data_IF_068378355708
#
_entry.id   IF_068378355708
#
_cell.length_a   1.000
_cell.length_b   1.000
_cell.length_c   1.000
_cell.angle_alpha   90.00
_cell.angle_beta   90.00
_cell.angle_gamma   90.00
#
_symmetry.space_group_name_H-M   'P 1'
#
loop_
_entity.id
_entity.type
_entity.pdbx_description
1 polymer ?
#
# COMPACT_ATOMS: atom_id res chain seq x y z
N UNK A 1 23.70 0.90 -28.87
CA UNK A 1 23.44 1.49 -27.08
C UNK A 1 22.84 2.61 -27.69
N UNK A 2 21.53 2.32 -27.01
CA UNK A 2 21.26 2.03 -25.53
C UNK A 2 19.91 0.50 -25.24
N UNK A 3 20.44 -0.47 -24.36
CA UNK A 3 19.64 -1.28 -24.29
C UNK A 3 18.08 -1.24 -24.13
N UNK A 4 17.14 -0.89 -24.29
CA UNK A 4 15.62 -0.39 -23.44
C UNK A 4 15.16 -1.97 -23.06
N UNK A 5 15.50 -2.61 -21.87
CA UNK A 5 14.76 -4.25 -21.40
C UNK A 5 13.16 -3.44 -21.07
N UNK A 6 12.49 -3.94 -22.03
CA UNK A 6 11.32 -4.56 -21.69
C UNK A 6 11.07 -5.40 -21.24
N UNK A 7 11.16 -5.32 -20.12
CA UNK A 7 10.24 -6.42 -18.76
C UNK A 7 9.11 -7.08 -19.61
N UNK A 8 8.38 -8.05 -19.55
CA UNK A 8 7.26 -8.55 -19.91
C UNK A 8 6.40 -8.29 -19.35
N UNK A 9 5.33 -7.67 -19.70
CA UNK A 9 3.75 -7.60 -19.18
C UNK A 9 2.97 -8.65 -19.53
N UNK A 10 3.42 -9.66 -18.99
CA UNK A 10 2.79 -11.19 -19.11
C UNK A 10 2.95 -11.99 -18.10
N UNK A 11 2.38 -11.83 -16.93
CA UNK A 11 1.33 -12.40 -16.65
C UNK A 11 -0.20 -12.09 -15.67
N UNK A 12 -0.71 -11.45 -16.43
CA UNK A 12 -1.99 -10.97 -15.82
C UNK A 12 -3.31 -11.58 -16.16
N UNK A 13 -3.22 -13.34 -16.39
CA UNK A 13 -4.25 -13.61 -16.72
C UNK A 13 -4.27 -14.46 -15.20
N UNK A 14 -5.79 -14.33 -14.48
CA UNK A 14 -6.87 -14.69 -15.19
C UNK A 14 -7.69 -13.99 -14.00
N UNK A 15 -7.41 -12.33 -13.50
CA UNK A 15 -8.66 -11.69 -12.96
C UNK A 15 -8.70 -9.95 -13.06
N UNK A 16 -7.96 -9.75 -14.19
CA UNK A 16 -7.59 -8.26 -14.13
C UNK A 16 -8.99 -8.52 -15.82
N UNK A 17 -9.97 -8.18 -15.56
CA UNK A 17 -10.53 -7.52 -16.21
C UNK A 17 -11.61 -6.35 -15.35
N UNK A 18 -11.02 -4.95 -15.93
CA UNK A 18 -10.66 -3.80 -15.60
C UNK A 18 -9.84 -3.31 -14.43
N UNK A 19 -8.65 -2.49 -14.31
CA UNK A 19 -7.34 -2.69 -13.66
C UNK A 19 -6.20 -1.88 -14.46
N UNK A 20 -6.46 -0.71 -14.48
CA UNK A 20 -5.57 0.13 -15.29
C UNK A 20 -4.29 0.15 -14.84
N UNK A 21 -2.66 -0.25 -14.77
CA UNK A 21 -1.44 0.58 -14.08
C UNK A 21 -1.48 1.72 -14.86
N UNK A 22 -1.20 2.55 -14.33
CA UNK A 22 -1.26 3.88 -15.07
C UNK A 22 0.47 4.23 -14.40
N UNK A 23 0.75 4.46 -15.67
CA UNK A 23 2.27 5.18 -16.12
C UNK A 23 1.91 6.91 -16.56
N UNK A 24 1.80 7.74 -16.19
CA UNK A 24 1.57 9.27 -15.92
C UNK A 24 2.72 10.15 -16.80
N UNK A 25 3.33 9.55 -18.23
CA UNK A 25 3.77 10.41 -19.30
C UNK A 25 2.67 11.96 -20.06
N UNK A 26 3.24 12.52 -19.71
CA UNK A 26 2.67 13.93 -20.03
C UNK A 26 3.03 14.22 -21.52
N UNK A 27 2.97 14.18 -22.62
CA UNK A 27 3.45 15.00 -23.20
C UNK A 27 2.39 15.82 -24.57
N UNK A 28 1.29 16.47 -24.45
CA UNK A 28 0.80 17.79 -25.49
C UNK A 28 -0.28 18.71 -25.28
N UNK A 29 -0.16 19.54 -24.97
CA UNK A 29 -0.81 20.94 -25.12
C UNK A 29 -1.04 21.51 -26.52
N UNK A 30 -1.81 22.71 -27.32
CA UNK A 30 -2.85 23.41 -26.91
C UNK A 30 -4.54 23.62 -27.47
N UNK A 31 -4.86 24.56 -26.36
CA UNK A 31 -6.21 25.31 -27.12
C UNK A 31 -7.51 24.30 -26.88
N UNK A 32 -8.45 24.96 -25.98
CA UNK A 32 -9.01 26.60 -25.66
C UNK A 32 -10.11 26.15 -24.38
N UNK A 33 -10.15 27.19 -23.75
CA UNK A 33 -10.58 27.09 -22.27
C UNK A 33 -12.25 28.65 -22.52
N UNK A 34 -12.86 28.96 -21.87
CA UNK A 34 -12.98 28.40 -19.97
C UNK A 34 -14.31 28.49 -19.48
N UNK A 35 -14.44 27.83 -18.35
CA UNK A 35 -15.23 28.17 -17.24
C UNK A 35 -15.57 27.98 -16.29
N UNK A 36 -15.69 28.13 -15.39
CA UNK A 36 -14.86 28.13 -13.96
C UNK A 36 -15.92 26.98 -12.94
N UNK A 37 -15.17 26.24 -12.53
CA UNK A 37 -15.98 25.53 -10.79
C UNK A 37 -14.04 25.44 -9.91
N UNK A 38 -14.25 26.75 -8.72
CA UNK A 38 -13.10 26.34 -8.29
C UNK A 38 -12.95 25.71 -6.85
N UNK A 39 -12.60 24.73 -6.24
CA UNK A 39 -12.95 23.92 -5.15
C UNK A 39 -11.25 23.63 -4.54
N UNK A 40 -11.46 23.35 -3.16
CA UNK A 40 -9.68 23.67 -2.57
C UNK A 40 -8.71 22.91 -3.35
N UNK A 41 -7.47 23.39 -3.20
CA UNK A 41 -6.28 22.83 -4.04
C UNK A 41 -5.84 22.18 -2.76
N UNK A 42 -6.00 20.76 -2.17
CA UNK A 42 -5.03 19.54 -1.79
C UNK A 42 -3.93 19.37 -2.59
N UNK A 43 -2.94 19.91 -3.19
CA UNK A 43 -1.97 19.33 -4.15
C UNK A 43 -1.39 18.62 -2.72
N UNK A 44 -1.42 17.48 -2.52
CA UNK A 44 -0.87 16.28 -1.81
C UNK A 44 0.36 15.88 -2.98
N UNK A 45 1.54 16.31 -2.71
CA UNK A 45 2.69 15.62 -3.45
C UNK A 45 2.71 14.21 -3.93
N UNK A 46 2.00 13.74 -5.18
CA UNK A 46 1.97 12.49 -5.54
C UNK A 46 2.89 12.98 -6.53
N UNK A 47 4.31 12.54 -6.78
CA UNK A 47 5.79 12.97 -7.55
C UNK A 47 5.10 12.08 -9.06
N UNK A 48 5.18 12.78 -10.16
CA UNK A 48 5.28 11.77 -11.38
C UNK A 48 6.20 10.47 -11.30
N UNK A 49 6.64 10.36 -10.36
CA UNK A 49 7.69 8.81 -10.37
C UNK A 49 6.98 7.94 -9.92
N UNK A 50 6.26 8.06 -8.89
CA UNK A 50 6.04 6.77 -8.16
C UNK A 50 5.53 5.84 -8.97
N UNK A 51 5.78 4.15 -8.49
CA UNK A 51 4.79 3.00 -9.21
C UNK A 51 3.79 3.10 -8.20
N UNK A 52 2.75 3.68 -8.58
CA UNK A 52 1.38 3.08 -8.18
C UNK A 52 0.78 2.05 -8.61
N UNK A 53 0.52 1.11 -7.32
CA UNK A 53 -0.57 -0.19 -7.77
C UNK A 53 -1.98 -0.46 -7.28
N UNK A 54 -2.77 0.23 -7.60
CA UNK A 54 -4.03 0.09 -6.93
C UNK A 54 -5.47 -1.10 -7.64
N UNK A 55 -5.59 -2.06 -6.66
CA UNK A 55 -6.19 -3.05 -6.65
C UNK A 55 -7.61 -2.43 -5.73
N UNK A 56 -8.09 -1.58 -5.41
CA UNK A 56 -9.09 -1.68 -4.38
C UNK A 56 -10.66 -2.03 -4.84
N UNK A 57 -11.36 -2.31 -4.23
CA UNK A 57 -12.61 -2.72 -4.64
C UNK A 57 -12.87 -3.51 -6.18
N UNK A 58 -12.21 -4.85 -6.02
CA UNK A 58 -12.21 -5.75 -6.85
C UNK A 58 -12.47 -6.96 -6.33
N UNK A 59 -13.18 -7.32 -5.24
CA UNK A 59 -13.76 -8.35 -4.51
C UNK A 59 -12.58 -9.57 -4.72
N UNK A 60 -11.21 -9.17 -4.56
CA UNK A 60 -10.38 -10.26 -4.11
C UNK A 60 -10.52 -10.79 -2.99
N UNK A 61 -9.72 -12.14 -3.05
CA UNK A 61 -10.01 -12.82 -1.65
C UNK A 61 -8.91 -13.19 -1.06
N UNK A 62 -7.80 -12.91 -1.73
CA UNK A 62 -6.32 -13.34 -1.35
C UNK A 62 -5.67 -12.51 -2.36
N UNK A 63 -4.55 -11.93 -2.03
CA UNK A 63 -3.51 -11.19 -2.51
C UNK A 63 -2.78 -12.42 -3.67
N UNK A 64 -2.74 -11.41 -5.07
CA UNK A 64 -2.46 -11.85 -5.82
C UNK A 64 -0.66 -12.14 -5.70
N UNK A 65 -0.11 -13.42 -5.90
CA UNK A 65 1.44 -13.53 -5.71
C UNK A 65 2.10 -12.69 -6.78
N UNK A 66 1.61 -12.83 -7.98
CA UNK A 66 2.56 -11.82 -9.17
C UNK A 66 2.95 -10.47 -9.35
N UNK A 67 2.23 -9.82 -7.80
CA UNK A 67 2.62 -8.09 -7.11
C UNK A 67 3.51 -8.53 -6.60
N UNK A 68 4.40 -9.26 -6.03
CA UNK A 68 4.98 -9.35 -4.86
C UNK A 68 6.45 -9.41 -6.10
N UNK A 69 6.81 -9.69 -7.59
CA UNK A 69 7.28 -9.69 -8.38
C UNK A 69 7.52 -7.92 -9.11
N UNK A 70 6.84 -7.44 -9.27
CA UNK A 70 7.07 -5.89 -9.31
C UNK A 70 7.81 -5.09 -7.92
N UNK A 71 9.13 -5.29 -7.57
CA UNK A 71 10.10 -4.47 -7.11
C UNK A 71 9.99 -3.41 -7.06
N UNK A 72 9.64 -2.26 -8.10
CA UNK A 72 9.36 -1.15 -8.28
C UNK A 72 8.31 -0.38 -7.53
N UNK A 73 7.28 -0.83 -7.33
CA UNK A 73 6.11 -0.48 -6.53
C UNK A 73 6.32 0.41 -5.08
N UNK A 74 6.00 1.55 -5.34
CA UNK A 74 6.24 1.92 -4.36
C UNK A 74 5.00 2.80 -3.60
N UNK A 75 3.98 2.57 -4.23
CA UNK A 75 2.43 2.58 -3.56
C UNK A 75 1.49 1.32 -4.15
N UNK A 76 1.06 0.41 -2.73
CA UNK A 76 0.12 -0.50 -2.85
C UNK A 76 -1.22 -0.10 -2.19
N UNK A 77 -2.27 -0.17 -3.06
CA UNK A 77 -3.71 -0.16 -2.67
C UNK A 77 -4.36 -1.19 -2.65
N UNK A 78 -4.88 -2.32 -1.92
CA UNK A 78 -5.88 -3.41 -1.49
C UNK A 78 -6.75 -3.40 -1.09
N UNK A 79 -7.46 -1.81 -0.71
CA UNK A 79 -8.11 -1.46 0.11
C UNK A 79 -9.55 -1.94 -0.62
N UNK A 80 -10.75 -1.85 0.48
CA UNK A 80 -12.09 -2.31 -0.01
C UNK A 80 -12.31 -3.74 -0.83
N UNK A 81 -11.32 -4.64 -0.13
CA UNK A 81 -11.77 -6.55 -1.18
C UNK A 81 -12.18 -6.79 0.15
N UNK A 82 -12.08 -8.10 -0.07
CA UNK A 82 -12.67 -9.69 0.92
C UNK A 82 -11.26 -10.32 1.26
N UNK A 83 -10.15 -9.86 1.39
CA UNK A 83 -9.24 -10.05 1.47
C UNK A 83 -9.13 -11.00 3.09
N UNK A 84 -8.34 -12.14 3.01
CA UNK A 84 -8.83 -12.85 4.77
C UNK A 84 -7.59 -13.70 5.02
N UNK A 85 -6.83 -13.46 5.68
CA UNK A 85 -5.60 -14.75 6.82
C UNK A 85 -4.47 -13.31 7.01
N UNK A 86 -3.49 -13.79 6.53
CA UNK A 86 -2.48 -13.08 6.89
C UNK A 86 -1.63 -12.59 5.47
N UNK A 87 -0.86 -11.99 5.01
CA UNK A 87 -0.74 -10.73 4.23
C UNK A 87 0.76 -11.92 4.13
N UNK A 88 0.80 -12.19 2.72
CA UNK A 88 2.15 -13.32 2.19
C UNK A 88 3.77 -12.80 2.66
N UNK A 89 4.30 -13.68 2.93
CA UNK A 89 5.83 -12.98 3.38
C UNK A 89 6.38 -12.60 2.35
N UNK A 90 6.38 -13.25 0.88
CA UNK A 90 6.87 -12.14 -0.58
C UNK A 90 6.80 -10.86 -0.47
N UNK A 91 6.06 -9.90 0.32
CA UNK A 91 5.71 -8.28 0.35
C UNK A 91 6.93 -7.65 0.71
N UNK A 92 8.24 -8.66 1.47
CA UNK A 92 9.46 -8.27 1.46
C UNK A 92 10.31 -7.66 0.11
N UNK A 93 9.94 -8.42 -0.78
CA UNK A 93 9.94 -8.04 -2.27
C UNK A 93 9.82 -6.96 -2.70
N UNK A 94 8.59 -5.90 -2.21
CA UNK A 94 8.46 -4.72 -2.53
C UNK A 94 9.35 -3.83 -1.84
N UNK A 95 10.82 -3.70 -1.74
CA UNK A 95 11.85 -3.12 -0.82
C UNK A 95 11.66 -1.66 -1.45
N UNK A 96 10.83 -1.02 -1.97
CA UNK A 96 10.73 0.26 -2.80
C UNK A 96 9.32 0.91 -1.96
N UNK A 97 8.54 0.24 -1.70
CA UNK A 97 7.18 0.24 -0.92
C UNK A 97 7.14 1.43 0.37
N UNK A 98 6.77 2.37 -0.05
CA UNK A 98 6.19 3.70 0.60
C UNK A 98 5.10 3.51 1.41
N UNK A 99 3.67 3.24 0.48
CA UNK A 99 2.49 3.13 1.17
C UNK A 99 2.11 1.95 0.98
N UNK A 100 1.49 1.40 1.64
CA UNK A 100 0.73 0.18 1.96
C UNK A 100 -0.76 0.22 2.00
N UNK A 101 -2.10 0.30 1.59
CA UNK A 101 -3.16 0.27 2.21
C UNK A 101 -3.92 -1.05 2.37
N UNK A 102 -4.30 -1.34 2.93
CA UNK A 102 -4.81 -2.81 3.21
C UNK A 102 -6.15 -2.53 4.24
N UNK A 103 -6.78 -1.12 4.62
CA UNK A 103 -8.29 -1.28 4.84
C UNK A 103 -9.15 -1.88 4.18
N UNK A 104 -10.36 -1.51 5.08
CA UNK A 104 -12.04 -2.22 4.86
C UNK A 104 -11.46 -3.47 3.98
N UNK A 105 -10.86 -4.80 4.81
CA UNK A 105 -10.57 -6.10 4.35
C UNK A 105 -11.14 -6.86 5.71
N UNK A 106 -10.91 -8.03 5.48
CA UNK A 106 -10.66 -8.96 6.51
C UNK A 106 -9.35 -10.04 6.66
N UNK A 107 -8.69 -9.20 6.97
CA UNK A 107 -7.32 -9.82 7.18
C UNK A 107 -6.81 -9.86 8.74
N UNK A 108 -6.56 -10.66 9.12
CA UNK A 108 -6.05 -11.17 10.83
C UNK A 108 -4.47 -11.53 10.97
N UNK A 109 -3.25 -10.91 10.00
CA UNK A 109 -2.49 -11.61 10.48
C UNK A 109 -1.19 -10.37 9.00
N UNK A 110 -0.25 -10.11 9.78
CA UNK A 110 0.78 -9.27 8.84
C UNK A 110 2.55 -10.39 9.18
N UNK A 111 2.74 -10.95 8.16
CA UNK A 111 3.89 -11.25 8.48
C UNK A 111 5.18 -10.62 8.87
N UNK A 112 6.21 -11.07 9.72
CA UNK A 112 7.27 -10.72 10.31
C UNK A 112 8.02 -10.00 9.33
N UNK A 113 7.95 -10.51 7.73
CA UNK A 113 8.86 -9.96 6.75
C UNK A 113 8.32 -8.42 6.47
N UNK A 114 7.16 -7.69 7.23
CA UNK A 114 6.37 -6.29 6.72
C UNK A 114 8.14 -5.75 7.44
N UNK A 115 9.13 -6.84 8.66
CA UNK A 115 10.03 -5.42 8.95
C UNK A 115 11.17 -5.12 7.98
N UNK A 116 11.28 -5.69 6.58
CA UNK A 116 12.14 -5.25 5.86
C UNK A 116 11.82 -4.62 4.80
N UNK A 117 10.59 -3.85 5.09
CA UNK A 117 10.05 -2.66 4.16
C UNK A 117 10.63 -1.52 5.31
N UNK A 118 11.98 -1.32 4.49
CA UNK A 118 12.49 -0.01 5.26
C UNK A 118 12.50 1.23 4.96
N UNK A 119 11.77 1.31 3.69
CA UNK A 119 10.73 2.86 2.82
C UNK A 119 9.72 2.93 2.83
N UNK A 120 9.07 1.97 4.02
CA UNK A 120 7.51 2.41 4.27
C UNK A 120 7.37 3.63 5.60
N UNK A 121 6.54 4.35 4.66
CA UNK A 121 6.51 5.81 5.34
C UNK A 121 4.71 5.51 6.07
N UNK A 122 3.86 4.64 5.25
CA UNK A 122 2.44 4.84 5.40
C UNK A 122 1.79 3.22 5.86
N UNK A 123 1.41 2.85 6.60
CA UNK A 123 0.89 1.79 6.80
C UNK A 123 -0.84 1.80 7.03
N UNK A 124 -2.19 1.16 6.24
CA UNK A 124 -3.08 1.56 6.77
C UNK A 124 -3.36 0.47 6.79
N UNK A 125 -4.14 -0.52 8.19
CA UNK A 125 -4.43 -1.55 8.61
C UNK A 125 -6.14 -0.94 9.18
N UNK A 126 -6.24 -0.33 9.19
CA UNK A 126 -8.10 0.15 9.65
C UNK A 126 -9.13 -0.72 8.78
N UNK A 127 -10.23 -1.10 9.90
CA UNK A 127 -10.97 -1.30 9.77
C UNK A 127 -10.98 -2.81 8.93
N UNK A 128 -10.23 -3.92 9.83
CA UNK A 128 -9.54 -5.40 9.71
C UNK A 128 -10.07 -6.37 10.79
N UNK A 129 -9.43 -7.08 10.99
CA UNK A 129 -9.77 -8.18 11.88
C UNK A 129 -8.38 -8.49 12.98
N UNK A 130 -7.71 -7.60 12.77
CA UNK A 130 -6.09 -7.84 13.54
C UNK A 130 -6.55 -8.03 14.98
N UNK A 131 -5.51 -8.69 15.71
CA UNK A 131 -6.02 -8.89 17.18
C UNK A 131 -4.06 -8.71 17.79
N UNK A 132 -3.46 -8.57 17.23
CA UNK A 132 -1.86 -7.64 17.21
C UNK A 132 -1.01 -7.85 16.06
N UNK A 133 0.34 -7.26 16.56
CA UNK A 133 1.01 -6.46 15.29
C UNK A 133 1.98 -7.51 15.72
N UNK A 134 2.89 -8.31 14.55
CA UNK A 134 4.51 -8.25 14.50
C UNK A 134 5.59 -7.72 15.42
N UNK A 135 6.41 -7.65 15.97
CA UNK A 135 7.82 -6.77 16.61
C UNK A 135 8.20 -6.50 15.66
N UNK A 136 8.49 -6.93 14.60
CA UNK A 136 9.41 -6.24 13.41
C UNK A 136 8.86 -5.41 12.80
N UNK A 137 7.20 -4.97 13.37
CA UNK A 137 7.29 -3.46 12.72
C UNK A 137 8.13 -2.20 13.50
N UNK A 138 8.77 -2.51 14.46
CA UNK A 138 9.88 -1.83 15.41
C UNK A 138 11.28 -1.56 14.43
N UNK A 139 10.90 -2.55 13.43
CA UNK A 139 12.37 -2.40 12.29
C UNK A 139 12.10 -1.04 10.84
N UNK A 140 10.67 -0.38 11.16
CA UNK A 140 10.12 0.54 10.11
C UNK A 140 10.70 1.38 10.18
N UNK A 141 11.78 2.24 9.88
CA UNK A 141 12.55 3.39 10.58
C UNK A 141 11.95 4.49 9.79
N UNK A 142 11.52 4.46 8.28
CA UNK A 142 10.79 5.85 8.01
C UNK A 142 9.36 5.36 7.95
N UNK A 143 8.75 4.83 9.01
CA UNK A 143 7.18 4.71 9.41
C UNK A 143 6.99 6.10 10.30
N UNK A 144 6.10 6.64 9.37
CA UNK A 144 5.39 7.89 9.98
C UNK A 144 3.92 7.99 10.64
N UNK A 145 2.78 7.22 9.62
CA UNK A 145 1.36 6.63 10.41
C UNK A 145 1.46 5.23 10.01
N UNK A 146 0.53 4.95 11.20
CA UNK A 146 0.17 3.74 11.47
C UNK A 146 -1.00 3.65 11.89
N UNK A 147 -2.17 3.25 10.59
CA UNK A 147 -3.40 3.32 11.05
C UNK A 147 -4.08 1.68 11.28
N UNK A 148 -4.69 1.63 12.61
CA UNK A 148 -5.00 0.28 13.28
C UNK A 148 -6.41 0.54 13.58
N UNK A 149 -7.44 1.56 13.33
CA UNK A 149 -8.63 1.75 13.97
C UNK A 149 -9.56 0.67 13.35
N UNK A 150 -10.37 0.19 14.09
CA UNK A 150 -11.46 -0.46 13.66
C UNK A 150 -11.43 -2.01 13.80
N UNK A 151 -10.04 -2.42 14.17
CA UNK A 151 -9.44 -3.76 14.60
C UNK A 151 -9.90 -4.16 16.03
N UNK A 152 -9.72 -5.48 15.93
CA UNK A 152 -10.06 -6.40 17.31
C UNK A 152 -8.94 -6.12 18.73
N UNK A 153 -7.81 -5.02 18.56
CA UNK A 153 -7.22 -4.88 19.75
C UNK A 153 -7.52 -4.92 20.80
N UNK A 154 -6.74 -6.05 21.54
CA UNK A 154 -7.00 -5.68 23.18
C UNK A 154 -6.45 -4.31 23.67
N UNK A 155 -6.89 -4.08 25.08
CA UNK A 155 -5.48 -2.82 25.62
C UNK A 155 -4.44 -3.84 26.15
N UNK A 156 -4.16 -4.83 26.41
CA UNK A 156 -2.84 -5.37 26.00
C UNK A 156 -2.04 -5.11 24.98
N UNK A 157 -2.73 -5.81 23.32
CA UNK A 157 -2.51 -5.76 22.05
C UNK A 157 -1.64 -3.87 21.77
N UNK A 158 -2.60 -3.26 22.42
CA UNK A 158 -2.38 -1.55 21.96
C UNK A 158 -1.00 -0.85 22.98
N UNK A 159 -0.88 -1.61 24.13
CA UNK A 159 0.20 -1.03 24.53
C UNK A 159 1.34 -2.00 24.57
N UNK A 160 1.49 -3.15 23.67
CA UNK A 160 2.64 -3.26 23.06
C UNK A 160 3.17 -2.56 21.46
N UNK A 161 2.06 -2.42 20.59
CA UNK A 161 2.18 -1.72 19.72
C UNK A 161 3.09 -0.19 19.86
N UNK A 162 2.63 0.66 21.14
CA UNK A 162 3.09 1.85 21.71
C UNK A 162 4.49 1.78 21.89
N UNK A 163 4.75 0.27 22.41
CA UNK A 163 6.35 0.59 22.70
C UNK A 163 7.01 0.12 21.67
N UNK A 164 6.93 -0.47 20.79
CA UNK A 164 7.30 -1.09 19.69
C UNK A 164 8.08 -0.09 18.72
N UNK A 165 7.16 0.74 18.66
CA UNK A 165 7.36 1.72 17.54
C UNK A 165 8.15 3.13 18.40
N UNK A 166 8.76 3.88 17.51
CA UNK A 166 9.38 5.35 18.26
C UNK A 166 8.02 6.06 18.04
N UNK A 167 8.62 6.94 19.13
CA UNK A 167 7.29 7.83 19.29
C UNK A 167 7.18 9.14 18.27
N UNK A 168 7.86 8.89 17.26
CA UNK A 168 7.54 10.05 15.89
C UNK A 168 6.55 9.24 14.94
N UNK A 169 5.89 8.05 15.45
CA UNK A 169 5.13 7.44 14.73
C UNK A 169 4.12 8.01 15.06
N UNK A 170 2.95 8.59 14.25
CA UNK A 170 1.33 8.56 14.65
C UNK A 170 0.51 7.36 14.54
N UNK A 171 0.11 7.09 15.57
CA UNK A 171 -0.45 5.80 15.33
C UNK A 171 -2.28 6.10 15.50
N UNK A 172 -2.81 6.05 14.53
CA UNK A 172 -4.64 5.83 14.37
C UNK A 172 -5.20 4.76 15.02
N UNK A 173 -6.23 5.07 15.93
CA UNK A 173 -6.84 3.99 16.66
C UNK A 173 -8.38 3.82 16.98
#
# INVERSE_FOLDING_TARGET
>A
MKSSYILPVLVLSSLLLSGCVYTTDTQTTPTVSPSEQQQPTVQDKVNDKDTILSLDNRGLTSVPSDIFDNTAIEVLDLSHNDLTGSLPAEIRHLSRLKTLDMSYNSMTGIPAEIGQLTELETLNLSHNQFTGLPYELGNLTHLRTLDISGNNYSTEDLAIIEKQLPSSVTIIQ
#
